data_IF_912748702053
#
_entry.id   IF_912748702053
#
_cell.length_a   1.000
_cell.length_b   1.000
_cell.length_c   1.000
_cell.angle_alpha   90.00
_cell.angle_beta   90.00
_cell.angle_gamma   90.00
#
_symmetry.space_group_name_H-M   'P 1'
#
loop_
_entity.id
_entity.type
_entity.pdbx_description
1 polymer ?
#
# COMPACT_ATOMS: atom_id res chain seq x y z
N UNK A 1 -16.53 0.56 -23.65
CA UNK A 1 -17.40 0.36 -22.21
C UNK A 1 -15.92 0.13 -21.36
N UNK A 2 -14.61 0.35 -21.27
CA UNK A 2 -13.91 0.66 -20.53
C UNK A 2 -13.41 2.11 -19.42
N UNK A 3 -13.75 3.02 -20.30
CA UNK A 3 -13.72 4.46 -19.78
C UNK A 3 -14.09 4.50 -18.31
N UNK A 4 -15.06 3.79 -18.10
CA UNK A 4 -15.63 4.01 -16.36
C UNK A 4 -14.93 3.06 -15.38
N UNK A 5 -14.53 1.73 -15.58
CA UNK A 5 -14.57 0.76 -15.36
C UNK A 5 -13.21 1.17 -14.20
N UNK A 6 -12.05 1.77 -14.73
CA UNK A 6 -10.98 2.51 -13.60
C UNK A 6 -11.41 3.13 -12.87
N UNK A 7 -12.52 4.39 -12.68
CA UNK A 7 -13.52 4.79 -11.75
C UNK A 7 -14.10 4.13 -10.77
N UNK A 8 -14.80 3.28 -11.50
CA UNK A 8 -15.75 2.41 -10.75
C UNK A 8 -14.73 1.56 -9.88
N UNK A 9 -13.73 1.03 -10.23
CA UNK A 9 -12.55 0.25 -9.42
C UNK A 9 -12.34 0.88 -8.09
N UNK A 10 -11.85 2.00 -8.13
CA UNK A 10 -11.32 3.10 -7.52
C UNK A 10 -12.54 3.56 -6.59
N UNK A 11 -13.86 3.70 -6.98
CA UNK A 11 -15.23 3.95 -5.79
C UNK A 11 -15.09 2.64 -5.35
N UNK A 12 -15.18 1.48 -5.53
CA UNK A 12 -15.17 0.13 -4.84
C UNK A 12 -14.57 0.21 -3.33
N UNK A 13 -13.34 0.05 -3.69
CA UNK A 13 -11.99 0.41 -3.10
C UNK A 13 -12.56 1.75 -1.54
N UNK A 14 -12.62 2.74 -2.25
CA UNK A 14 -13.53 3.98 -0.87
C UNK A 14 -14.55 3.47 -0.68
N UNK A 15 -15.26 2.78 -1.46
CA UNK A 15 -16.84 2.36 -0.21
C UNK A 15 -16.38 1.26 0.90
N UNK A 16 -15.19 0.46 0.37
CA UNK A 16 -14.94 -0.67 1.52
C UNK A 16 -14.13 0.68 2.86
N UNK A 17 -13.41 1.51 2.44
CA UNK A 17 -12.84 2.32 3.20
C UNK A 17 -13.55 3.36 4.07
N UNK A 18 -14.62 4.03 3.36
CA UNK A 18 -15.72 4.73 4.18
C UNK A 18 -16.49 4.03 4.64
N UNK A 19 -16.59 2.60 4.73
CA UNK A 19 -17.23 1.86 5.81
C UNK A 19 -16.73 1.86 7.04
N UNK A 20 -15.83 1.55 6.86
CA UNK A 20 -14.57 1.11 7.89
C UNK A 20 -14.22 2.14 8.64
N UNK A 21 -13.87 3.47 7.64
CA UNK A 21 -13.65 5.09 8.70
C UNK A 21 -15.02 5.36 9.66
N UNK A 22 -16.32 5.26 8.67
CA UNK A 22 -17.45 5.02 9.79
C UNK A 22 -17.65 4.40 10.75
N UNK A 23 -17.54 3.11 10.27
CA UNK A 23 -17.94 1.98 11.95
C UNK A 23 -16.70 2.35 13.01
N UNK A 24 -15.19 2.62 12.54
CA UNK A 24 -14.23 2.13 13.30
C UNK A 24 -13.56 3.58 13.68
N UNK A 25 -14.01 3.90 14.52
CA UNK A 25 -13.75 6.18 15.02
C UNK A 25 -12.51 5.83 15.58
N UNK A 26 -11.80 4.83 16.18
CA UNK A 26 -10.75 4.48 16.80
C UNK A 26 -9.30 4.49 15.45
N UNK A 27 -9.66 4.22 14.31
CA UNK A 27 -8.65 3.99 13.25
C UNK A 27 -8.50 5.15 12.63
N UNK A 28 -9.84 6.33 12.71
CA UNK A 28 -9.75 7.48 11.75
C UNK A 28 -8.22 8.05 11.02
N UNK A 29 -7.75 8.21 12.47
CA UNK A 29 -6.41 9.36 11.96
C UNK A 29 -5.29 8.73 11.14
N UNK A 30 -5.11 7.10 11.91
CA UNK A 30 -4.34 6.35 11.54
C UNK A 30 -4.71 6.33 9.54
N UNK A 31 -6.00 6.08 9.27
CA UNK A 31 -6.55 5.86 8.18
C UNK A 31 -6.36 7.11 7.23
N UNK A 32 -6.68 8.35 7.37
CA UNK A 32 -6.67 9.37 6.85
C UNK A 32 -5.06 10.17 6.44
N UNK A 33 -4.17 9.91 7.59
CA UNK A 33 -2.70 9.90 7.05
C UNK A 33 -2.26 8.98 6.34
N UNK A 34 -2.37 7.68 6.31
CA UNK A 34 -2.10 6.83 5.50
C UNK A 34 -2.19 7.17 4.11
N UNK A 35 -3.91 7.08 3.87
CA UNK A 35 -4.56 7.27 2.63
C UNK A 35 -4.28 8.41 2.22
N UNK A 36 -3.74 9.69 2.64
CA UNK A 36 -3.36 10.76 1.99
C UNK A 36 -1.90 11.14 1.51
N UNK A 37 -1.17 9.88 2.63
CA UNK A 37 0.70 9.89 1.69
C UNK A 37 0.30 9.23 1.18
N UNK A 38 -0.56 8.04 0.44
CA UNK A 38 -0.35 7.04 -0.45
C UNK A 38 -1.09 7.71 -1.68
N UNK A 39 -2.10 8.43 -1.20
CA UNK A 39 -2.41 8.91 -2.46
C UNK A 39 -1.47 10.09 -3.43
N UNK A 40 -0.93 10.54 -2.26
CA UNK A 40 -0.04 11.80 -3.08
C UNK A 40 1.03 10.99 -3.68
N UNK A 41 1.81 9.48 -2.79
CA UNK A 41 2.42 8.74 -4.09
C UNK A 41 2.35 7.92 -4.55
N UNK A 42 1.21 7.89 -4.74
CA UNK A 42 0.69 6.73 -5.89
C UNK A 42 0.44 7.80 -7.13
N UNK A 43 -0.07 8.92 -7.25
CA UNK A 43 -0.05 9.94 -8.17
C UNK A 43 1.04 10.23 -8.88
N UNK A 44 1.81 10.64 -8.04
CA UNK A 44 3.49 10.82 -8.31
C UNK A 44 4.26 10.00 -8.99
N UNK A 45 4.32 8.14 -9.02
CA UNK A 45 4.64 7.01 -8.92
C UNK A 45 3.48 7.08 -10.14
N UNK A 46 2.74 7.21 -10.47
CA UNK A 46 2.03 6.82 -11.82
C UNK A 46 2.18 8.08 -12.81
N UNK A 47 2.34 9.32 -12.15
CA UNK A 47 2.73 10.19 -13.48
C UNK A 47 4.24 9.64 -14.22
N UNK A 48 5.52 9.58 -12.72
CA UNK A 48 6.61 9.45 -13.16
C UNK A 48 6.87 8.56 -13.89
N UNK A 49 6.31 6.90 -13.66
CA UNK A 49 7.11 5.50 -13.79
C UNK A 49 5.96 4.67 -13.85
N UNK A 50 4.63 4.04 -13.23
CA UNK A 50 4.02 3.22 -13.48
C UNK A 50 3.33 3.43 -14.86
N UNK A 51 2.92 4.01 -15.05
CA UNK A 51 2.31 4.22 -16.38
C UNK A 51 3.03 4.44 -18.11
N UNK A 52 4.28 4.13 -17.22
CA UNK A 52 5.12 4.07 -18.56
C UNK A 52 5.30 2.52 -19.33
N UNK A 53 5.71 1.89 -18.35
CA UNK A 53 6.19 0.36 -18.37
C UNK A 53 5.14 -0.73 -17.98
N UNK A 54 4.65 -0.39 -16.86
CA UNK A 54 3.37 -1.46 -15.88
C UNK A 54 2.47 -1.86 -16.31
N UNK A 55 1.89 -0.81 -16.59
CA UNK A 55 0.58 -0.58 -16.81
C UNK A 55 -1.02 0.89 -17.46
N UNK A 56 -1.79 1.21 -18.09
CA UNK A 56 -1.98 2.07 -18.79
C UNK A 56 -3.71 2.16 -19.18
N UNK A 57 -3.94 2.34 -17.61
CA UNK A 57 -5.72 2.68 -17.41
C UNK A 57 -6.44 3.81 -17.93
N UNK A 58 -7.57 3.77 -19.10
CA UNK A 58 -8.05 4.16 -19.28
C UNK A 58 -8.68 5.39 -17.91
N UNK A 59 -8.83 6.72 -18.37
CA UNK A 59 -9.13 7.64 -17.12
C UNK A 59 -10.59 8.44 -18.15
N UNK A 60 -11.32 8.66 -16.92
CA UNK A 60 -12.65 9.81 -17.88
C UNK A 60 -12.08 10.53 -18.55
N UNK A 61 -10.89 11.67 -17.97
CA UNK A 61 -10.29 12.66 -18.41
C UNK A 61 -9.55 11.90 -19.95
N UNK A 62 -9.50 10.94 -20.45
CA UNK A 62 -8.70 10.30 -21.05
C UNK A 62 -7.25 10.64 -21.02
N UNK A 63 -6.75 11.81 -20.03
CA UNK A 63 -5.30 11.75 -19.53
C UNK A 63 -4.85 10.46 -18.81
N UNK A 64 -3.47 10.87 -19.29
CA UNK A 64 -2.47 9.63 -18.44
C UNK A 64 -3.07 9.62 -17.20
N UNK A 65 -3.26 10.65 -16.24
CA UNK A 65 -3.34 10.44 -14.80
C UNK A 65 -4.50 11.31 -14.55
N UNK A 66 -5.42 10.91 -13.89
CA UNK A 66 -6.84 11.62 -13.44
C UNK A 66 -7.09 11.29 -11.77
N UNK A 67 -8.28 11.58 -11.80
CA UNK A 67 -9.07 11.70 -9.96
C UNK A 67 -8.67 10.72 -9.89
N UNK A 68 -9.03 8.87 -10.51
CA UNK A 68 -9.05 7.82 -10.17
C UNK A 68 -8.11 7.32 -9.25
N UNK A 69 -6.57 7.92 -9.92
CA UNK A 69 -5.53 7.37 -9.32
C UNK A 69 -5.12 7.67 -7.83
N UNK A 70 -6.18 9.21 -7.38
CA UNK A 70 -5.82 9.69 -6.19
C UNK A 70 -6.86 8.95 -5.41
N UNK A 71 -8.18 8.56 -5.86
CA UNK A 71 -9.23 7.68 -5.19
C UNK A 71 -8.87 6.23 -4.77
N UNK A 72 -8.44 5.97 -5.66
CA UNK A 72 -7.67 4.36 -5.53
C UNK A 72 -6.08 4.23 -4.35
N UNK A 73 -5.34 5.59 -4.75
CA UNK A 73 -4.40 5.37 -3.62
C UNK A 73 -4.87 5.60 -2.31
N UNK A 74 -5.38 6.56 -2.42
CA UNK A 74 -5.91 7.13 -1.10
C UNK A 74 -6.72 5.91 -0.60
N UNK A 75 -7.65 5.31 -0.72
CA UNK A 75 -8.19 4.02 -0.72
C UNK A 75 -7.28 2.84 -0.22
N UNK A 76 -6.75 2.73 -1.34
CA UNK A 76 -5.84 1.31 -0.80
C UNK A 76 -5.01 1.64 0.51
N UNK A 77 -4.44 3.03 0.31
CA UNK A 77 -3.48 3.28 1.29
C UNK A 77 -4.18 3.09 2.66
N UNK A 78 -5.21 3.63 2.80
CA UNK A 78 -5.54 3.74 4.03
C UNK A 78 -6.23 2.32 4.45
N UNK A 79 -6.83 1.32 3.74
CA UNK A 79 -7.40 -0.07 3.93
C UNK A 79 -5.69 -1.06 4.47
N UNK A 80 -4.80 -0.62 3.50
CA UNK A 80 -3.65 -1.36 3.65
C UNK A 80 -2.92 -0.98 5.01
N UNK A 81 -3.49 0.35 5.59
CA UNK A 81 -3.05 0.83 7.07
C UNK A 81 -3.82 0.22 8.38
N UNK A 82 -4.33 -0.86 8.09
CA UNK A 82 -6.15 -1.10 8.92
C UNK A 82 -6.47 -1.81 9.01
N UNK A 83 -6.33 -3.19 7.93
CA UNK A 83 -6.68 -4.61 7.72
C UNK A 83 -5.97 -5.50 9.30
N UNK A 84 -5.21 -5.20 9.51
CA UNK A 84 -4.99 -5.90 10.69
C UNK A 84 -5.52 -5.22 11.87
N UNK A 85 -5.96 -4.12 12.46
CA UNK A 85 -6.82 -3.78 13.65
C UNK A 85 -8.05 -4.17 13.28
N UNK A 86 -8.33 -4.46 12.32
CA UNK A 86 -9.49 -4.99 12.13
C UNK A 86 -9.85 -6.39 12.45
N UNK A 87 -9.01 -7.24 11.58
CA UNK A 87 -9.27 -8.71 11.88
C UNK A 87 -8.96 -8.81 13.12
N UNK A 88 -7.92 -8.70 14.04
CA UNK A 88 -7.07 -9.34 15.33
C UNK A 88 -8.14 -8.30 16.30
N UNK A 89 -8.65 -7.46 16.04
CA UNK A 89 -9.33 -5.98 17.13
C UNK A 89 -8.46 -6.01 17.94
N UNK A 90 -6.90 -6.07 18.09
CA UNK A 90 -6.35 -5.79 18.99
C UNK A 90 -5.50 -4.45 18.32
N UNK A 91 -5.22 -3.76 19.20
CA UNK A 91 -4.30 -2.14 19.02
C UNK A 91 -2.96 -3.24 19.12
N UNK A 92 -2.16 -3.16 18.48
CA UNK A 92 -0.62 -3.27 18.11
C UNK A 92 -0.13 -2.42 19.66
N UNK A 93 0.74 -3.07 20.46
CA UNK A 93 1.12 -2.73 21.56
C UNK A 93 2.79 -1.45 21.14
N UNK A 94 1.97 -0.30 21.92
CA UNK A 94 3.55 0.79 21.58
C UNK A 94 4.18 0.06 22.11
N UNK A 95 5.62 0.25 21.85
CA UNK A 95 7.01 0.66 22.64
C UNK A 95 7.09 0.64 23.90
N UNK A 96 7.40 -0.21 24.42
CA UNK A 96 7.80 -0.09 26.64
C UNK A 96 9.06 0.54 26.02
N UNK A 97 8.88 1.99 26.95
CA UNK A 97 9.77 2.98 26.93
C UNK A 97 11.39 2.32 27.86
N UNK A 98 11.43 1.48 28.40
CA UNK A 98 11.97 0.70 29.34
C UNK A 98 12.82 -0.36 28.14
N UNK A 99 12.56 -0.37 26.65
CA UNK A 99 13.17 -0.64 25.97
C UNK A 99 14.56 -0.35 24.79
N UNK A 100 15.31 -0.29 24.73
CA UNK A 100 16.67 -0.57 24.44
C UNK A 100 16.27 0.47 22.77
N UNK A 101 15.42 -0.07 22.40
CA UNK A 101 15.18 0.00 20.71
C UNK A 101 14.41 1.70 20.82
N UNK A 102 12.94 1.95 21.91
CA UNK A 102 12.58 2.76 22.53
C UNK A 102 13.70 3.89 22.67
N UNK A 103 14.52 3.70 23.35
CA UNK A 103 15.59 4.60 23.90
C UNK A 103 16.37 5.13 22.79
N UNK A 104 16.76 4.37 21.93
CA UNK A 104 17.84 4.57 20.04
C UNK A 104 17.28 5.45 19.64
N UNK A 105 15.21 4.95 19.18
CA UNK A 105 14.97 5.60 18.05
C UNK A 105 14.23 7.14 18.55
N UNK A 106 13.79 7.12 19.83
CA UNK A 106 14.04 8.21 20.36
C UNK A 106 14.77 9.24 20.58
N UNK A 107 16.05 8.82 20.86
CA UNK A 107 17.55 9.51 20.29
C UNK A 107 17.47 10.30 19.12
N UNK A 108 17.16 9.00 18.23
CA UNK A 108 17.54 9.20 16.47
C UNK A 108 16.73 9.64 16.06
N UNK A 109 15.75 10.45 16.08
CA UNK A 109 14.01 10.40 15.08
C UNK A 109 14.09 10.29 14.36
N UNK A 110 15.68 11.26 13.40
CA UNK A 110 15.11 10.94 12.01
C UNK A 110 15.58 9.29 11.19
N UNK A 111 15.94 8.65 12.17
CA UNK A 111 15.62 6.51 11.91
C UNK A 111 14.28 6.61 11.40
N UNK A 112 13.33 6.95 12.07
CA UNK A 112 12.07 7.14 11.79
C UNK A 112 11.44 6.95 10.07
N UNK A 113 12.24 8.00 9.62
CA UNK A 113 12.23 8.08 7.90
C UNK A 113 12.64 7.13 7.20
N UNK A 114 14.25 6.39 7.51
CA UNK A 114 14.77 5.51 7.12
C UNK A 114 13.97 4.68 6.21
N UNK A 115 13.19 3.88 6.07
CA UNK A 115 12.33 3.22 5.71
C UNK A 115 11.85 3.56 4.61
N UNK A 116 11.10 5.03 4.57
CA UNK A 116 10.90 5.98 3.50
C UNK A 116 11.69 6.10 2.62
N UNK A 117 12.98 6.58 2.93
CA UNK A 117 14.07 7.53 2.68
C UNK A 117 14.92 6.40 1.73
N UNK A 118 15.25 5.42 2.05
CA UNK A 118 15.54 3.76 1.31
C UNK A 118 14.32 3.45 0.28
N UNK A 119 13.70 3.25 0.45
CA UNK A 119 12.46 2.67 -0.37
C UNK A 119 12.36 3.87 -1.28
N UNK A 120 12.67 5.40 -1.43
CA UNK A 120 12.32 6.54 -2.26
C UNK A 120 13.79 6.61 -3.20
N UNK A 121 15.17 6.14 -2.63
CA UNK A 121 15.98 6.17 -3.25
C UNK A 121 16.46 4.82 -4.43
N UNK A 122 15.82 3.68 -3.74
CA UNK A 122 15.72 2.65 -4.31
C UNK A 122 14.78 2.61 -5.68
N UNK A 123 13.22 2.65 -5.10
CA UNK A 123 12.78 3.33 -6.20
C UNK A 123 12.77 4.04 -7.66
N UNK A 124 13.25 5.70 -7.20
CA UNK A 124 13.71 6.43 -8.40
C UNK A 124 15.27 5.92 -8.55
N UNK A 125 15.99 5.66 -7.92
CA UNK A 125 17.44 5.38 -8.42
C UNK A 125 17.61 3.62 -8.97
N UNK A 126 16.54 3.14 -8.73
CA UNK A 126 16.16 1.92 -9.82
C UNK A 126 16.01 2.23 -11.29
N UNK A 127 14.90 2.94 -11.18
CA UNK A 127 14.24 3.26 -12.48
C UNK A 127 14.97 3.80 -13.67
N UNK A 128 15.36 5.47 -12.91
CA UNK A 128 15.78 6.71 -13.47
C UNK A 128 17.48 6.02 -14.43
N UNK A 129 18.29 5.67 -12.81
CA UNK A 129 19.44 5.43 -13.01
C UNK A 129 20.29 4.03 -12.98
N UNK A 130 19.41 3.19 -12.61
CA UNK A 130 19.69 1.45 -13.35
C UNK A 130 19.00 0.82 -14.04
N UNK A 131 17.96 1.78 -14.48
CA UNK A 131 17.07 1.44 -15.91
C UNK A 131 16.14 -0.04 -15.28
N UNK A 132 15.80 0.04 -13.98
CA UNK A 132 14.72 -1.08 -13.69
C UNK A 132 13.42 -0.99 -14.27
N UNK A 133 12.64 -1.71 -14.69
CA UNK A 133 11.35 -1.31 -14.90
C UNK A 133 10.47 -1.23 -13.64
N UNK A 134 9.56 -0.51 -13.68
CA UNK A 134 8.79 -0.35 -13.25
C UNK A 134 8.27 -0.97 -11.70
N UNK A 135 7.86 -1.71 -11.72
CA UNK A 135 7.51 -3.53 -11.43
C UNK A 135 8.31 -4.01 -10.01
N UNK A 136 9.60 -3.93 -10.77
CA UNK A 136 11.05 -4.71 -9.72
C UNK A 136 11.23 -3.39 -9.00
N UNK A 137 11.74 -1.99 -9.44
CA UNK A 137 12.08 -1.06 -8.62
C UNK A 137 10.84 -1.21 -7.49
N UNK A 138 9.48 -0.97 -7.55
CA UNK A 138 8.64 -0.88 -6.49
C UNK A 138 8.47 -1.77 -5.62
N UNK A 139 8.67 -2.86 -5.88
CA UNK A 139 8.75 -4.28 -5.07
C UNK A 139 10.11 -4.42 -3.95
N UNK A 140 11.11 -3.98 -4.63
CA UNK A 140 12.77 -4.05 -3.85
C UNK A 140 12.26 -2.25 -2.90
N UNK A 141 11.83 -1.47 -3.58
CA UNK A 141 11.95 -0.73 -2.35
C UNK A 141 11.00 -0.35 -0.81
N UNK A 142 9.63 -1.67 -1.72
CA UNK A 142 8.46 -2.47 -0.11
C UNK A 142 9.79 -2.74 0.49
N UNK A 143 10.33 -4.06 -0.35
CA UNK A 143 10.95 -5.33 0.60
C UNK A 143 12.40 -4.15 1.64
N UNK A 144 12.78 -3.80 1.28
CA UNK A 144 13.44 -2.81 1.88
C UNK A 144 13.07 -1.90 2.54
N UNK A 145 11.77 -1.36 2.81
CA UNK A 145 11.35 -0.69 3.56
C UNK A 145 10.83 -1.23 4.55
N UNK A 146 10.31 -2.68 4.49
CA UNK A 146 9.85 -3.38 5.20
C UNK A 146 11.25 -4.30 6.23
N UNK A 147 11.82 -4.52 5.44
CA UNK A 147 13.38 -5.23 6.20
C UNK A 147 13.86 -4.12 7.27
N UNK A 148 14.35 -2.59 6.78
CA UNK A 148 14.51 -2.08 7.98
C UNK A 148 13.08 -1.59 8.87
N UNK A 149 12.01 -1.81 8.76
CA UNK A 149 10.99 -1.48 9.68
C UNK A 149 11.57 -2.73 10.90
N UNK A 150 11.52 -4.26 10.08
CA UNK A 150 11.33 -5.62 11.18
C UNK A 150 12.51 -5.68 11.94
N UNK A 151 13.91 -4.82 11.05
CA UNK A 151 15.20 -5.13 11.89
C UNK A 151 15.05 -3.75 13.24
N UNK A 152 14.11 -2.75 13.29
CA UNK A 152 14.16 -2.28 14.38
C UNK A 152 13.07 -3.12 15.07
N UNK A 153 11.68 -3.51 14.41
CA UNK A 153 10.42 -3.65 15.17
C UNK A 153 9.93 -5.06 14.80
N UNK A 154 10.85 -5.92 15.09
CA UNK A 154 10.41 -7.50 14.89
C UNK A 154 8.88 -7.47 15.66
N UNK A 155 8.74 -7.29 16.45
CA UNK A 155 7.73 -7.32 16.91
C UNK A 155 6.15 -6.91 15.67
N UNK A 156 6.34 -6.19 14.57
CA UNK A 156 5.65 -5.83 13.93
C UNK A 156 5.89 -7.08 12.61
N UNK A 157 6.30 -7.75 13.17
CA UNK A 157 6.28 -8.82 11.63
C UNK A 157 5.29 -9.61 11.24
N UNK A 158 4.09 -9.84 12.65
CA UNK A 158 2.87 -10.27 12.31
C UNK A 158 1.47 -9.53 11.82
N UNK A 159 2.05 -8.34 12.19
CA UNK A 159 0.88 -7.05 11.42
C UNK A 159 1.27 -7.08 10.13
N UNK A 160 2.59 -7.41 9.63
CA UNK A 160 3.31 -7.14 8.01
C UNK A 160 2.83 -8.00 6.94
N UNK A 161 2.68 -9.09 7.61
CA UNK A 161 2.61 -10.74 6.65
C UNK A 161 0.75 -10.32 6.69
N UNK A 162 0.25 -10.52 7.93
CA UNK A 162 -1.51 -10.35 7.52
C UNK A 162 -1.61 -9.22 7.00
N UNK A 163 -1.32 -8.04 6.80
CA UNK A 163 -2.01 -6.80 6.29
C UNK A 163 -1.15 -7.11 4.67
N UNK A 164 -0.39 -7.48 4.40
CA UNK A 164 -0.49 -8.04 3.04
C UNK A 164 -1.27 -9.05 2.27
N UNK A 165 -1.19 -10.24 3.49
CA UNK A 165 -2.53 -11.39 2.96
C UNK A 165 -3.42 -11.12 2.72
N UNK A 166 -4.29 -9.99 3.76
CA UNK A 166 -5.83 -9.08 3.79
C UNK A 166 -5.35 -8.50 2.88
N UNK A 167 -4.76 -7.65 2.46
CA UNK A 167 -4.95 -6.12 1.25
C UNK A 167 -5.41 -7.33 -0.08
N UNK A 168 -4.38 -8.29 -0.51
CA UNK A 168 -4.26 -8.95 -1.44
C UNK A 168 -5.64 -9.41 -1.65
N UNK A 169 -6.23 -10.65 0.07
CA UNK A 169 -7.75 -10.97 -0.78
C UNK A 169 -8.30 -9.84 -0.99
N UNK A 170 -8.68 -8.51 -0.56
CA UNK A 170 -9.32 -7.76 -0.36
C UNK A 170 -9.53 -7.02 -1.88
N UNK A 171 -8.12 -7.04 -2.45
CA UNK A 171 -8.26 -7.00 -4.41
C UNK A 171 -8.93 -7.66 -5.09
N UNK A 172 -8.70 -9.10 -4.51
CA UNK A 172 -9.32 -10.07 -5.81
C UNK A 172 -10.78 -9.61 -5.86
N UNK A 173 -12.02 -9.61 -5.02
CA UNK A 173 -12.85 -9.43 -5.78
C UNK A 173 -13.12 -7.73 -6.51
N UNK A 174 -12.35 -7.16 -6.47
CA UNK A 174 -11.82 -5.92 -7.26
C UNK A 174 -11.43 -6.13 -8.88
N UNK A 175 -10.65 -7.20 -9.23
CA UNK A 175 -10.14 -7.39 -10.30
C UNK A 175 -11.68 -8.30 -10.86
N UNK A 176 -12.20 -9.56 -9.84
CA UNK A 176 -13.56 -10.01 -10.24
C UNK A 176 -14.22 -9.33 -10.98
N UNK A 177 -14.43 -8.15 -10.51
CA UNK A 177 -15.68 -7.34 -10.78
C UNK A 177 -15.35 -6.43 -11.60
N UNK A 178 -13.75 -6.06 -11.82
CA UNK A 178 -13.61 -5.07 -13.28
C UNK A 178 -13.89 -6.20 -14.12
N UNK A 179 -13.31 -7.53 -14.62
CA UNK A 179 -13.13 -8.89 -15.59
C UNK A 179 -14.92 -9.32 -15.92
N UNK A 180 -15.31 -9.05 -14.77
CA UNK A 180 -16.65 -9.53 -14.78
C UNK A 180 -17.83 -7.90 -16.12
N UNK A 181 -17.53 -7.15 -15.34
CA UNK A 181 -18.43 -5.76 -15.80
C UNK A 181 -17.34 -5.10 -17.26
N UNK A 182 -16.35 -5.58 -18.15
CA UNK A 182 -15.72 -5.16 -18.46
C UNK A 182 -14.32 -6.24 -19.03
N UNK A 183 -14.79 -7.55 -19.84
CA UNK A 183 -14.28 -8.63 -20.42
C UNK A 183 -13.09 -8.01 -20.73
N UNK A 184 -11.84 -8.83 -20.44
CA UNK A 184 -10.59 -8.32 -21.22
C UNK A 184 -9.90 -6.75 -21.04
N UNK A 185 -10.43 -6.37 -19.63
CA UNK A 185 -9.82 -4.79 -19.29
C UNK A 185 -8.48 -5.62 -18.73
N UNK A 186 -7.97 -6.13 -18.37
CA UNK A 186 -6.93 -6.34 -17.58
C UNK A 186 -5.78 -6.94 -18.98
N UNK A 187 -6.24 -7.40 -20.18
CA UNK A 187 -4.93 -6.97 -21.23
C UNK A 187 -4.49 -6.48 -22.07
N UNK A 188 -6.06 -4.80 -21.66
CA UNK A 188 -6.18 -3.63 -22.31
C UNK A 188 -5.29 -2.62 -21.29
N UNK A 189 -5.08 -2.94 -19.96
CA UNK A 189 -4.88 -1.81 -19.05
C UNK A 189 -3.10 -2.31 -18.62
N UNK A 190 -3.03 -3.65 -18.70
CA UNK A 190 -1.41 -4.18 -18.32
C UNK A 190 -0.67 -4.40 -19.57
N UNK A 191 0.76 -3.44 -19.35
CA UNK A 191 1.47 -3.79 -20.53
C UNK A 191 1.69 -5.65 -20.75
N UNK A 192 0.98 -6.18 -21.09
CA UNK A 192 1.62 -7.90 -21.09
C UNK A 192 3.14 -8.00 -21.38
N UNK A 193 3.81 -7.02 -22.33
CA UNK A 193 5.39 -7.32 -23.06
C UNK A 193 5.97 -7.39 -21.50
N UNK A 194 5.69 -6.84 -20.96
CA UNK A 194 6.51 -6.23 -19.78
C UNK A 194 5.90 -7.08 -18.79
N UNK A 195 5.32 -7.68 -18.75
CA UNK A 195 4.86 -8.69 -17.28
C UNK A 195 5.45 -10.03 -17.69
N UNK A 196 5.50 -11.03 -16.91
CA UNK A 196 6.00 -12.06 -16.33
C UNK A 196 5.21 -13.45 -17.70
N UNK A 197 4.13 -13.10 -17.93
CA UNK A 197 2.94 -13.63 -18.42
C UNK A 197 1.74 -14.82 -17.39
N UNK A 198 2.52 -14.94 -15.78
CA UNK A 198 1.82 -15.37 -15.41
C UNK A 198 1.08 -14.84 -14.79
N UNK A 199 -0.33 -15.52 -14.92
CA UNK A 199 -1.72 -15.13 -14.75
C UNK A 199 -2.61 -15.60 -13.54
N UNK A 200 -3.42 -15.85 -12.33
CA UNK A 200 -4.27 -16.15 -11.46
C UNK A 200 -5.56 -15.43 -12.12
N UNK A 201 -6.43 -16.50 -12.21
CA UNK A 201 -7.65 -16.47 -12.87
C UNK A 201 -8.05 -15.02 -13.70
N UNK A 202 -7.00 -14.81 -14.66
CA UNK A 202 -6.64 -13.99 -15.80
C UNK A 202 -6.29 -12.57 -14.88
N UNK A 203 -5.84 -12.41 -13.32
CA UNK A 203 -4.90 -11.15 -13.11
C UNK A 203 -3.76 -11.79 -12.63
N UNK A 204 -2.90 -10.73 -13.26
CA UNK A 204 -1.52 -10.67 -13.49
C UNK A 204 -0.99 -10.85 -11.70
N UNK A 205 0.22 -12.28 -11.46
CA UNK A 205 0.60 -12.58 -10.26
C UNK A 205 1.44 -11.24 -9.55
N UNK A 206 1.95 -10.34 -11.16
CA UNK A 206 2.91 -9.20 -9.85
C UNK A 206 1.69 -8.08 -9.67
N UNK A 207 0.82 -7.78 -9.97
CA UNK A 207 -0.07 -7.09 -9.09
C UNK A 207 -0.66 -7.80 -7.65
N UNK A 208 -0.68 -9.10 -7.66
CA UNK A 208 -0.92 -9.68 -5.87
C UNK A 208 0.43 -9.52 -5.13
N UNK A 209 1.44 -9.63 -5.75
CA UNK A 209 2.69 -9.68 -5.20
C UNK A 209 2.84 -8.34 -5.09
N UNK A 210 2.39 -7.01 -5.66
CA UNK A 210 2.37 -5.61 -5.07
C UNK A 210 1.13 -5.58 -3.97
N UNK A 211 0.14 -5.75 -4.04
CA UNK A 211 -1.06 -5.95 -2.97
C UNK A 211 -0.23 -6.03 -1.76
N UNK A 212 0.41 -7.69 -1.91
CA UNK A 212 1.04 -8.46 -0.67
C UNK A 212 1.86 -7.42 -0.01
N UNK A 213 2.82 -6.75 -0.73
CA UNK A 213 3.93 -5.94 -0.29
C UNK A 213 3.52 -4.71 0.31
N UNK A 214 2.48 -4.01 -0.54
CA UNK A 214 1.66 -2.43 -0.13
C UNK A 214 1.33 -3.09 1.56
N UNK A 215 0.48 -4.04 1.50
CA UNK A 215 0.27 -4.15 2.36
C UNK A 215 0.65 -4.35 4.13
N UNK A 216 2.12 -5.10 3.80
CA UNK A 216 2.87 -5.43 4.84
C UNK A 216 3.89 -4.41 4.85
N UNK A 217 4.22 -3.32 3.55
CA UNK A 217 4.55 -1.89 4.17
C UNK A 217 3.74 -1.15 4.86
N UNK A 218 2.80 -1.05 4.62
CA UNK A 218 1.72 0.48 5.05
C UNK A 218 1.47 0.05 6.03
N UNK A 219 0.74 -0.97 6.85
CA UNK A 219 0.71 -1.15 7.95
C UNK A 219 1.17 -1.27 9.05
N UNK A 220 2.59 -1.82 9.35
CA UNK A 220 3.68 -1.42 10.04
C UNK A 220 4.16 0.10 10.21
N UNK A 221 3.84 0.85 8.85
CA UNK A 221 4.35 1.94 8.23
C UNK A 221 4.05 3.17 9.97
N UNK A 222 2.31 3.32 10.02
CA UNK A 222 2.08 4.01 10.95
C UNK A 222 2.66 3.59 12.41
N UNK A 223 2.82 2.58 12.40
CA UNK A 223 3.35 2.24 13.55
C UNK A 223 4.49 2.42 13.89
N UNK A 224 5.28 2.46 13.39
CA UNK A 224 6.69 2.63 12.94
C UNK A 224 6.80 4.33 13.20
N UNK A 225 6.53 5.13 12.68
CA UNK A 225 6.46 6.54 12.66
C UNK A 225 5.70 7.35 13.79
N UNK A 226 4.60 6.93 14.48
CA UNK A 226 4.06 7.61 15.61
C UNK A 226 4.05 7.02 16.26
N UNK A 227 3.49 5.72 16.62
CA UNK A 227 3.08 5.25 17.73
C UNK A 227 4.83 4.32 18.47
N UNK A 228 5.43 5.33 18.69
CA UNK A 228 6.63 4.89 19.76
C UNK A 228 6.09 5.36 21.61
N UNK A 229 4.71 5.59 21.65
CA UNK A 229 4.48 5.97 22.93
C UNK A 229 2.98 5.04 23.58
N UNK A 230 3.66 4.89 24.51
CA UNK A 230 2.71 3.72 25.38
C UNK A 230 0.91 4.00 25.23
N UNK A 231 0.16 3.16 25.05
CA UNK A 231 -1.56 2.90 25.42
C UNK A 231 -0.93 2.49 26.99
N UNK A 232 -1.32 3.03 27.95
CA UNK A 232 -1.48 2.57 29.84
C UNK A 232 -2.47 1.78 29.39
N UNK A 233 -2.48 0.57 29.47
CA UNK A 233 -3.24 -0.72 30.08
C UNK A 233 -4.22 -0.19 31.09
N UNK A 234 -5.21 0.23 31.12
CA UNK A 234 -6.01 0.06 32.54
C UNK A 234 -5.85 -0.82 32.77
N UNK A 235 -5.52 -0.30 34.18
CA UNK A 235 -4.92 -1.73 35.54
C UNK A 235 -7.01 -1.93 35.93
N UNK A 236 -6.84 -2.99 35.73
CA UNK A 236 -7.81 -4.33 36.10
C UNK A 236 -7.96 -4.03 37.67
#
# INVERSE_FOLDING_TARGET
>A
MYQYAYLIGGLMFLLIWLSIYMIRRDLRKQMLFVSLFVAAASVIAQCLMWTIDWWRPETITGTRIGIEDFILGFSQGGLGAVLYELAFKHRLRSLKKTSVVFRFLSQRRWLLLSPLILGFLILFGGFYWLGWHSYPATIAAFVAGIFVILLLRQDLFWNSIFSGAALVLVSLPFYFILEFLSTGIIQKFWLMENLSGVMFFKIPVEDLVFYFFAGAFLAPLYEFLFRQRLVKIPAD
#
